data_IF_743271298192
#
_entry.id   IF_743271298192
#
_cell.length_a   1.000
_cell.length_b   1.000
_cell.length_c   1.000
_cell.angle_alpha   90.00
_cell.angle_beta   90.00
_cell.angle_gamma   90.00
#
_symmetry.space_group_name_H-M   'P 1'
#
loop_
_entity.id
_entity.type
_entity.pdbx_description
1 polymer ?
#
# COMPACT_ATOMS: atom_id res chain seq x y z
N UNK A 1 -63.04 17.07 -20.92
CA UNK A 1 -61.52 16.56 -21.87
C UNK A 1 -60.96 16.80 -20.38
N UNK A 2 -60.50 15.36 -19.70
CA UNK A 2 -59.73 14.52 -19.41
C UNK A 2 -58.41 15.57 -18.47
N UNK A 3 -58.39 14.68 -16.87
CA UNK A 3 -57.85 14.04 -16.71
C UNK A 3 -55.89 13.90 -16.92
N UNK A 4 -55.03 13.94 -15.74
CA UNK A 4 -54.90 12.96 -14.78
C UNK A 4 -53.70 13.37 -14.31
N UNK A 5 -53.51 13.57 -12.88
CA UNK A 5 -52.63 12.82 -12.06
C UNK A 5 -50.73 12.80 -12.91
N UNK A 6 -50.30 12.48 -11.70
CA UNK A 6 -48.88 11.85 -11.67
C UNK A 6 -47.59 12.55 -11.81
N UNK A 7 -47.07 13.08 -10.84
CA UNK A 7 -45.05 12.32 -10.33
C UNK A 7 -44.55 12.09 -11.42
N UNK A 8 -43.59 12.48 -11.04
CA UNK A 8 -42.10 12.20 -10.74
C UNK A 8 -40.81 12.74 -11.85
N UNK A 9 -39.58 12.63 -10.87
CA UNK A 9 -38.32 12.68 -11.70
C UNK A 9 -37.33 14.24 -11.94
N UNK A 10 -37.11 14.52 -11.19
CA UNK A 10 -35.84 15.43 -10.61
C UNK A 10 -34.48 14.17 -10.99
N UNK A 11 -34.16 14.22 -12.60
CA UNK A 11 -32.79 14.15 -13.10
C UNK A 11 -31.82 15.47 -13.20
N UNK A 12 -31.10 15.33 -11.98
CA UNK A 12 -30.57 16.51 -12.19
C UNK A 12 -28.92 15.94 -12.82
N UNK A 13 -29.01 16.09 -13.96
CA UNK A 13 -27.91 16.17 -15.33
C UNK A 13 -27.16 17.83 -15.02
N UNK A 14 -26.64 18.44 -13.48
CA UNK A 14 -26.26 20.05 -14.47
C UNK A 14 -25.04 19.66 -15.77
N UNK A 15 -25.55 20.70 -16.46
CA UNK A 15 -24.51 20.75 -17.70
C UNK A 15 -24.21 21.70 -17.07
N UNK A 16 -22.39 21.79 -17.63
CA UNK A 16 -21.38 22.52 -18.07
C UNK A 16 -22.22 23.89 -18.30
N UNK A 17 -22.96 24.27 -19.27
CA UNK A 17 -23.34 25.63 -20.16
C UNK A 17 -23.80 26.87 -18.67
N UNK A 18 -24.08 26.38 -17.03
CA UNK A 18 -24.78 26.84 -16.08
C UNK A 18 -24.18 27.97 -15.61
N UNK A 19 -22.91 28.07 -15.67
CA UNK A 19 -21.55 29.10 -15.15
C UNK A 19 -21.43 30.82 -16.00
N UNK A 20 -22.46 31.10 -15.16
CA UNK A 20 -22.95 32.69 -15.98
C UNK A 20 -21.29 33.26 -15.07
N UNK A 21 -20.28 33.99 -16.06
CA UNK A 21 -19.35 34.32 -15.64
C UNK A 21 -19.94 35.83 -16.04
N UNK A 22 -19.57 37.10 -14.94
CA UNK A 22 -20.03 38.26 -15.24
C UNK A 22 -19.24 39.24 -15.89
N UNK A 23 -19.80 39.64 -16.65
CA UNK A 23 -19.21 40.78 -17.98
C UNK A 23 -17.59 41.07 -18.03
N UNK A 24 -16.97 40.25 -18.71
CA UNK A 24 -15.82 40.27 -18.39
C UNK A 24 -15.14 41.48 -18.85
N UNK A 25 -14.26 42.47 -18.81
CA UNK A 25 -13.42 43.31 -18.90
C UNK A 25 -12.54 42.51 -20.38
N UNK A 26 -12.52 43.46 -21.08
CA UNK A 26 -12.00 43.06 -22.28
C UNK A 26 -10.85 41.94 -22.25
N UNK A 27 -10.87 41.09 -22.75
CA UNK A 27 -9.43 40.11 -22.50
C UNK A 27 -8.35 40.53 -22.84
N UNK A 28 -7.06 40.97 -21.92
CA UNK A 28 -5.90 41.35 -22.48
C UNK A 28 -5.54 40.42 -23.09
N UNK A 29 -5.28 40.76 -24.47
CA UNK A 29 -4.75 39.71 -26.15
C UNK A 29 -3.36 39.27 -26.00
N UNK A 30 -2.44 40.47 -24.89
CA UNK A 30 -1.27 39.92 -24.63
C UNK A 30 -1.00 38.13 -23.73
N UNK A 31 -2.35 38.13 -22.52
CA UNK A 31 -2.23 37.19 -21.79
C UNK A 31 -2.97 35.97 -22.56
N UNK A 32 -4.18 36.24 -23.38
CA UNK A 32 -4.65 35.59 -24.07
C UNK A 32 -3.37 34.42 -24.94
N UNK A 33 -2.98 35.37 -26.08
CA UNK A 33 -1.45 35.28 -26.54
C UNK A 33 -1.17 34.06 -26.07
N UNK A 34 -0.26 34.54 -24.83
CA UNK A 34 0.50 33.90 -23.71
C UNK A 34 0.08 32.28 -23.16
N UNK A 35 -1.38 32.68 -23.12
CA UNK A 35 -2.13 31.24 -22.79
C UNK A 35 -2.12 29.87 -23.54
N UNK A 36 -2.51 30.44 -24.96
CA UNK A 36 -2.38 30.13 -25.74
C UNK A 36 -0.96 29.23 -26.53
N UNK A 37 -0.21 29.99 -26.45
CA UNK A 37 0.99 29.38 -26.86
C UNK A 37 1.57 28.48 -25.71
N UNK A 38 0.97 28.21 -24.27
CA UNK A 38 1.80 27.31 -23.52
C UNK A 38 0.52 26.17 -23.67
N UNK A 39 -0.52 26.39 -23.95
CA UNK A 39 -1.86 25.41 -24.46
C UNK A 39 -0.88 24.64 -25.19
N UNK A 40 -0.49 25.33 -26.57
CA UNK A 40 -0.15 24.24 -27.64
C UNK A 40 0.77 23.68 -27.60
N UNK A 41 2.16 24.56 -26.45
CA UNK A 41 3.26 23.22 -26.23
C UNK A 41 2.98 22.50 -25.55
N UNK A 42 2.21 22.40 -24.14
CA UNK A 42 1.78 21.40 -23.60
C UNK A 42 1.37 20.34 -24.10
N UNK A 43 -0.18 20.51 -24.86
CA UNK A 43 -0.93 19.50 -25.51
C UNK A 43 0.07 18.75 -26.45
N UNK A 44 0.86 19.77 -27.32
CA UNK A 44 1.88 19.10 -28.42
C UNK A 44 3.15 17.63 -27.60
N UNK A 45 3.03 18.24 -26.48
CA UNK A 45 4.16 17.31 -25.23
C UNK A 45 3.37 16.55 -24.73
N UNK A 46 2.18 16.70 -24.39
CA UNK A 46 1.20 15.27 -24.29
C UNK A 46 1.01 13.83 -24.90
N UNK A 47 0.47 14.55 -26.48
CA UNK A 47 0.88 13.79 -27.73
C UNK A 47 1.83 12.84 -27.79
N UNK A 48 2.87 13.59 -27.30
CA UNK A 48 3.69 12.91 -27.25
C UNK A 48 4.08 11.88 -26.19
N UNK A 49 3.84 12.60 -25.01
CA UNK A 49 4.24 11.64 -23.91
C UNK A 49 3.11 11.66 -22.84
N UNK A 50 2.05 10.87 -22.76
CA UNK A 50 0.68 11.02 -22.02
C UNK A 50 0.83 10.94 -20.60
N UNK A 51 2.02 10.61 -19.90
CA UNK A 51 2.43 10.37 -18.58
C UNK A 51 3.46 11.62 -18.10
N UNK A 52 3.45 12.54 -18.68
CA UNK A 52 4.19 13.50 -18.50
C UNK A 52 4.13 14.65 -17.55
N UNK A 53 4.71 14.67 -16.60
CA UNK A 53 4.32 15.71 -15.57
C UNK A 53 4.10 17.23 -16.00
N UNK A 54 3.38 17.56 -16.02
CA UNK A 54 2.91 18.97 -16.31
C UNK A 54 3.25 20.19 -15.51
N UNK A 55 3.78 20.47 -14.28
CA UNK A 55 4.43 21.01 -13.76
C UNK A 55 6.06 21.18 -14.15
N UNK A 56 6.78 20.21 -14.33
CA UNK A 56 8.09 19.80 -15.06
C UNK A 56 8.16 20.81 -16.39
N UNK A 57 7.18 20.90 -17.34
CA UNK A 57 7.22 21.56 -18.56
C UNK A 57 6.82 22.46 -18.79
N UNK A 58 5.67 23.00 -18.08
CA UNK A 58 5.60 24.15 -17.81
C UNK A 58 6.28 25.62 -17.65
N UNK A 59 6.38 26.73 -17.99
CA UNK A 59 7.16 27.18 -18.44
C UNK A 59 7.44 28.19 -16.72
N UNK A 60 8.53 28.24 -16.31
CA UNK A 60 8.85 28.88 -14.93
C UNK A 60 8.95 30.17 -15.07
N UNK A 61 8.73 30.81 -16.32
CA UNK A 61 8.82 32.16 -16.21
C UNK A 61 7.25 32.75 -16.95
N UNK A 62 6.41 31.51 -16.65
CA UNK A 62 5.05 32.11 -17.35
C UNK A 62 4.35 33.35 -16.62
N UNK A 63 4.43 33.18 -15.06
CA UNK A 63 3.80 34.19 -13.86
C UNK A 63 4.73 35.80 -14.08
N UNK A 64 5.93 35.69 -15.07
CA UNK A 64 6.93 36.54 -14.77
C UNK A 64 6.29 37.86 -16.04
N UNK A 65 6.19 36.85 -16.99
CA UNK A 65 5.47 37.04 -18.65
C UNK A 65 3.76 37.46 -18.14
N UNK A 66 3.41 36.80 -17.90
CA UNK A 66 1.54 36.90 -17.69
C UNK A 66 1.74 38.74 -16.46
N UNK A 67 2.72 38.73 -16.00
CA UNK A 67 2.55 40.16 -14.96
C UNK A 67 3.30 41.34 -15.63
N UNK A 68 3.75 40.96 -17.21
CA UNK A 68 4.35 41.49 -17.94
C UNK A 68 5.91 42.35 -17.67
N UNK A 69 6.14 41.25 -16.45
CA UNK A 69 8.12 42.20 -15.75
C UNK A 69 8.86 41.35 -17.34
N UNK A 70 8.84 39.99 -18.03
CA UNK A 70 9.42 39.66 -19.09
C UNK A 70 8.75 40.08 -20.47
N UNK A 71 9.74 39.92 -21.84
CA UNK A 71 9.03 39.95 -22.94
C UNK A 71 8.71 38.74 -23.64
N UNK A 72 8.35 38.64 -24.50
CA UNK A 72 7.83 37.46 -25.47
C UNK A 72 8.98 36.89 -25.68
N UNK A 73 9.66 35.04 -25.69
CA UNK A 73 10.84 34.85 -25.79
C UNK A 73 10.71 34.54 -27.07
N UNK A 74 11.49 34.75 -28.23
CA UNK A 74 11.90 34.66 -29.66
C UNK A 74 12.50 32.92 -30.14
N UNK A 75 11.89 32.25 -29.37
CA UNK A 75 12.37 30.68 -29.71
C UNK A 75 13.43 29.82 -28.98
N UNK A 76 13.17 28.63 -28.97
CA UNK A 76 14.04 27.64 -28.55
C UNK A 76 14.68 27.22 -27.38
N UNK A 77 13.99 27.82 -26.28
CA UNK A 77 13.85 27.09 -24.91
C UNK A 77 13.36 25.68 -24.95
N UNK A 78 11.89 25.18 -25.99
CA UNK A 78 11.29 24.29 -26.31
C UNK A 78 12.47 22.88 -26.55
N UNK A 79 13.10 23.38 -27.69
CA UNK A 79 13.89 22.49 -28.36
C UNK A 79 15.22 21.92 -27.21
N UNK A 80 15.25 22.71 -26.67
CA UNK A 80 16.66 22.33 -25.29
C UNK A 80 16.56 22.01 -24.12
N UNK A 81 15.31 22.17 -23.61
CA UNK A 81 14.50 21.12 -22.67
C UNK A 81 14.05 19.62 -23.51
N UNK A 82 13.52 19.49 -24.78
CA UNK A 82 13.38 18.03 -25.42
C UNK A 82 14.28 17.38 -25.16
N UNK A 83 15.59 17.54 -25.69
CA UNK A 83 17.15 16.78 -25.96
C UNK A 83 17.74 16.13 -24.70
N UNK A 84 16.92 16.68 -23.46
CA UNK A 84 17.42 16.78 -21.98
C UNK A 84 16.74 15.55 -21.35
N UNK A 85 16.03 15.28 -21.83
CA UNK A 85 14.67 14.60 -21.27
C UNK A 85 15.79 13.14 -20.65
N UNK A 86 15.19 12.18 -20.09
CA UNK A 86 15.56 10.79 -19.71
C UNK A 86 14.68 9.91 -20.96
N UNK A 87 15.46 8.99 -21.48
CA UNK A 87 14.37 8.21 -22.03
C UNK A 87 12.92 7.84 -21.06
N UNK A 88 11.79 7.79 -22.45
CA UNK A 88 10.48 7.57 -21.26
C UNK A 88 10.81 6.62 -20.73
N UNK A 89 9.74 6.49 -19.52
CA UNK A 89 9.77 5.36 -19.27
C UNK A 89 8.79 4.07 -19.51
N UNK A 90 9.59 3.24 -19.57
CA UNK A 90 9.04 2.00 -20.75
C UNK A 90 7.81 1.53 -21.02
N UNK A 91 7.02 2.04 -21.97
CA UNK A 91 5.71 2.64 -22.12
C UNK A 91 4.82 1.25 -21.41
N UNK A 92 4.55 1.27 -20.24
CA UNK A 92 3.07 0.37 -19.66
C UNK A 92 2.38 0.10 -20.22
N UNK A 93 1.76 -0.82 -21.08
CA UNK A 93 0.63 -1.06 -21.85
C UNK A 93 -0.67 -0.62 -20.68
N UNK A 94 -1.40 0.50 -21.06
CA UNK A 94 -2.66 0.90 -20.78
C UNK A 94 -3.42 0.10 -20.47
N UNK A 95 -3.80 -0.10 -18.98
CA UNK A 95 -4.87 -0.97 -18.52
C UNK A 95 -6.07 -0.97 -19.55
N UNK A 96 -6.14 -2.18 -20.32
CA UNK A 96 -7.68 -2.53 -20.53
C UNK A 96 -8.63 -1.78 -19.55
N UNK A 97 -9.66 -1.08 -19.90
CA UNK A 97 -10.68 -0.78 -19.00
C UNK A 97 -11.55 -1.80 -19.03
N UNK A 98 -11.23 -3.16 -18.45
CA UNK A 98 -12.05 -4.58 -17.99
C UNK A 98 -11.81 -4.64 -17.13
N UNK A 99 -12.90 -5.94 -16.25
CA UNK A 99 -12.78 -6.29 -15.50
C UNK A 99 -11.46 -7.32 -14.84
N UNK A 100 -10.80 -6.51 -13.95
CA UNK A 100 -8.99 -7.02 -13.91
C UNK A 100 -9.51 -8.50 -13.00
N UNK A 101 -9.48 -9.64 -13.42
CA UNK A 101 -9.24 -10.63 -13.03
C UNK A 101 -7.91 -11.27 -12.28
N UNK A 102 -7.80 -11.19 -11.04
CA UNK A 102 -6.25 -10.89 -10.95
C UNK A 102 -5.24 -12.36 -10.80
N UNK A 103 -6.38 -13.26 -11.14
CA UNK A 103 -5.99 -15.23 -11.14
C UNK A 103 -5.81 -15.27 -12.33
N UNK A 104 -6.63 -14.73 -13.58
CA UNK A 104 -5.81 -14.95 -14.93
C UNK A 104 -4.68 -14.06 -15.20
N UNK A 105 -4.50 -13.17 -14.67
CA UNK A 105 -3.35 -12.06 -14.94
C UNK A 105 -2.19 -12.74 -14.04
N UNK A 106 -2.70 -13.58 -12.79
CA UNK A 106 -1.40 -14.21 -12.37
C UNK A 106 -1.34 -15.27 -13.20
N UNK A 107 -1.76 -16.10 -13.63
CA UNK A 107 -1.48 -17.42 -14.54
C UNK A 107 -0.74 -16.56 -15.91
N UNK A 108 -1.21 -15.39 -16.45
CA UNK A 108 -0.83 -15.35 -17.74
C UNK A 108 0.92 -14.47 -17.65
N UNK A 109 0.76 -13.85 -17.04
CA UNK A 109 2.13 -13.41 -16.19
C UNK A 109 3.18 -14.08 -16.21
N UNK A 110 3.04 -15.50 -15.14
CA UNK A 110 3.68 -16.08 -15.12
C UNK A 110 4.38 -17.26 -15.73
N UNK A 111 6.05 -17.44 -15.73
CA UNK A 111 6.81 -18.15 -16.26
C UNK A 111 7.58 -18.84 -15.87
N UNK A 112 7.58 -18.73 -14.78
CA UNK A 112 9.28 -19.36 -13.59
C UNK A 112 8.10 -19.34 -12.23
N UNK A 113 8.33 -20.99 -11.64
CA UNK A 113 7.82 -21.09 -10.24
C UNK A 113 9.66 -21.39 -9.51
N UNK A 114 9.22 -20.91 -8.11
CA UNK A 114 10.68 -21.42 -7.13
C UNK A 114 10.48 -20.95 -6.13
N UNK A 115 10.53 -21.73 -5.15
CA UNK A 115 10.64 -22.28 -3.75
C UNK A 115 11.58 -21.24 -3.32
N UNK A 116 11.12 -19.98 -2.21
CA UNK A 116 12.37 -19.32 -1.61
C UNK A 116 12.55 -19.84 -0.20
N UNK A 117 11.67 -20.03 0.26
CA UNK A 117 11.50 -20.74 1.38
C UNK A 117 10.14 -22.03 1.60
N UNK A 118 11.16 -23.59 2.13
CA UNK A 118 10.20 -24.78 1.97
C UNK A 118 9.10 -24.91 2.50
N UNK A 119 8.07 -25.40 1.97
CA UNK A 119 6.93 -26.02 1.77
C UNK A 119 6.77 -26.75 2.83
N UNK A 120 5.74 -26.79 3.84
CA UNK A 120 5.34 -27.52 5.02
C UNK A 120 4.70 -28.97 3.93
N UNK A 121 4.69 -29.88 5.10
CA UNK A 121 3.96 -31.10 4.67
C UNK A 121 2.27 -30.81 3.88
N UNK A 122 1.36 -29.77 4.67
CA UNK A 122 0.02 -29.67 4.03
C UNK A 122 0.30 -29.15 2.59
N UNK A 123 1.29 -28.20 2.70
CA UNK A 123 1.14 -26.78 1.89
C UNK A 123 1.58 -27.93 0.48
N UNK A 124 2.28 -28.98 0.94
CA UNK A 124 2.53 -30.14 -0.09
C UNK A 124 2.07 -31.07 -0.56
N UNK A 125 0.93 -31.22 0.62
CA UNK A 125 -0.51 -32.08 0.15
C UNK A 125 -1.20 -31.54 -0.79
N UNK A 126 -1.89 -29.89 -0.32
CA UNK A 126 -2.72 -29.30 -0.94
C UNK A 126 -2.07 -28.75 -2.51
N UNK A 127 -0.89 -28.34 -2.80
CA UNK A 127 -0.81 -28.70 -4.04
C UNK A 127 -0.78 -29.68 -4.69
N UNK A 128 -0.48 -30.86 -4.49
CA UNK A 128 -0.48 -31.64 -5.23
C UNK A 128 -1.76 -32.43 -5.88
N UNK A 129 -2.91 -32.17 -4.87
CA UNK A 129 -4.46 -32.24 -5.38
C UNK A 129 -4.38 -31.67 -6.56
N UNK A 130 -3.40 -30.81 -7.22
CA UNK A 130 -3.50 -30.14 -8.69
C UNK A 130 -2.88 -30.76 -9.72
N UNK A 131 -1.89 -31.98 -9.45
CA UNK A 131 -1.09 -32.75 -9.98
C UNK A 131 -1.63 -34.14 -10.76
N UNK A 132 -1.10 -34.78 -11.31
CA UNK A 132 -2.18 -35.65 -11.69
C UNK A 132 -1.03 -37.29 -11.25
N UNK A 133 -1.95 -37.76 -10.66
CA UNK A 133 -1.95 -38.85 -9.67
C UNK A 133 -0.42 -40.08 -10.56
N UNK A 134 0.68 -40.06 -10.30
CA UNK A 134 1.22 -40.92 -10.96
C UNK A 134 2.83 -41.04 -10.15
N UNK A 135 3.25 -39.86 -9.30
CA UNK A 135 4.72 -40.11 -8.57
C UNK A 135 4.36 -39.11 -6.79
N UNK A 136 5.77 -39.35 -6.32
CA UNK A 136 5.36 -39.12 -4.76
C UNK A 136 5.18 -37.71 -4.51
N UNK A 137 4.75 -36.96 -3.97
CA UNK A 137 4.23 -35.46 -4.05
C UNK A 137 5.19 -35.02 -4.14
N UNK A 138 6.49 -34.85 -3.05
CA UNK A 138 7.48 -34.51 -3.23
C UNK A 138 8.52 -34.05 -3.99
N UNK A 139 8.21 -35.20 -4.83
CA UNK A 139 9.50 -35.11 -6.23
C UNK A 139 8.70 -34.63 -7.12
N UNK A 140 7.57 -34.45 -6.90
CA UNK A 140 7.27 -33.69 -8.41
C UNK A 140 6.95 -32.29 -7.94
N UNK A 141 7.21 -31.66 -6.62
CA UNK A 141 7.33 -30.23 -6.64
C UNK A 141 8.98 -29.57 -6.97
N UNK A 142 9.75 -30.74 -6.80
CA UNK A 142 10.90 -30.00 -7.04
C UNK A 142 11.47 -29.46 -8.59
N UNK A 143 10.54 -29.78 -9.70
CA UNK A 143 10.45 -29.55 -10.77
C UNK A 143 9.81 -27.94 -10.82
N UNK A 144 10.55 -27.18 -11.41
CA UNK A 144 9.72 -25.60 -11.66
C UNK A 144 8.42 -26.12 -12.35
N UNK A 145 8.13 -26.83 -13.10
CA UNK A 145 7.20 -26.58 -14.20
C UNK A 145 5.59 -27.42 -14.13
N UNK A 146 5.88 -28.30 -12.62
CA UNK A 146 5.13 -28.97 -12.00
C UNK A 146 4.53 -28.28 -11.08
N UNK A 147 5.56 -27.54 -10.33
CA UNK A 147 4.98 -26.79 -9.04
C UNK A 147 4.69 -25.44 -10.02
N UNK A 148 5.05 -24.77 -11.26
CA UNK A 148 4.23 -23.73 -12.03
C UNK A 148 2.75 -24.19 -12.34
N UNK A 149 2.31 -25.54 -12.97
CA UNK A 149 1.43 -26.29 -13.46
C UNK A 149 0.47 -26.41 -12.38
N UNK A 150 0.48 -26.78 -11.00
CA UNK A 150 0.00 -27.01 -9.83
C UNK A 150 -0.80 -25.33 -9.31
N UNK A 151 0.20 -24.19 -9.30
CA UNK A 151 -0.18 -23.18 -9.04
C UNK A 151 -1.04 -22.70 -9.83
N UNK A 152 -0.88 -22.27 -11.04
CA UNK A 152 -1.77 -22.17 -12.20
C UNK A 152 -3.06 -23.33 -11.98
N UNK A 153 -3.24 -24.08 -12.12
CA UNK A 153 -4.38 -25.05 -11.56
C UNK A 153 -5.05 -24.43 -10.86
N UNK A 154 -4.39 -24.20 -9.62
CA UNK A 154 -4.84 -23.75 -8.18
C UNK A 154 -5.70 -22.33 -8.50
N UNK A 155 -4.89 -21.73 -9.00
CA UNK A 155 -5.65 -20.64 -9.63
C UNK A 155 -6.79 -20.39 -10.65
N UNK A 156 -6.86 -21.49 -11.34
CA UNK A 156 -7.62 -21.18 -12.36
C UNK A 156 -9.54 -21.72 -11.37
N UNK A 157 -9.46 -22.19 -10.36
CA UNK A 157 -10.53 -22.88 -9.61
C UNK A 157 -10.22 -22.34 -8.49
N UNK A 158 -10.30 -20.89 -7.80
CA UNK A 158 -9.92 -19.75 -6.70
C UNK A 158 -11.07 -20.54 -6.11
N UNK A 159 -10.81 -20.81 -4.51
CA UNK A 159 -11.70 -21.00 -3.66
C UNK A 159 -11.19 -19.30 -2.44
N UNK A 160 -12.24 -18.45 -3.03
CA UNK A 160 -12.02 -16.94 -2.84
C UNK A 160 -12.09 -16.62 -1.27
N UNK A 161 -10.84 -15.97 0.07
CA UNK A 161 -11.66 -15.77 0.87
C UNK A 161 -11.60 -14.32 1.14
N UNK A 162 -10.68 -13.54 0.50
CA UNK A 162 -10.69 -12.16 -0.33
C UNK A 162 -9.97 -11.86 -1.23
N UNK A 163 -10.12 -10.90 -2.21
CA UNK A 163 -9.51 -10.20 -3.30
C UNK A 163 -9.40 -8.57 -3.25
N UNK A 164 -8.04 -8.25 -3.97
CA UNK A 164 -8.00 -6.74 -4.33
C UNK A 164 -7.58 -7.40 -5.83
N UNK A 165 -8.74 -6.74 -6.70
CA UNK A 165 -7.79 -7.35 -8.13
C UNK A 165 -6.78 -6.28 -8.81
N UNK A 166 -6.05 -5.72 -7.88
CA UNK A 166 -4.67 -5.15 -8.04
C UNK A 166 -3.67 -5.40 -7.57
N UNK A 167 -3.65 -6.02 -6.27
CA UNK A 167 -2.93 -6.51 -4.78
C UNK A 167 -3.36 -8.11 -5.40
N UNK A 168 -4.33 -8.46 -5.03
CA UNK A 168 -3.85 -9.60 -5.32
C UNK A 168 -5.23 -10.44 -4.06
N UNK A 169 -4.80 -12.16 -4.05
CA UNK A 169 -6.29 -12.70 -3.61
C UNK A 169 -5.90 -13.37 -2.71
N UNK A 170 -6.52 -14.03 -1.79
CA UNK A 170 -6.67 -14.69 -0.32
C UNK A 170 -7.42 -16.39 -0.60
N UNK A 171 -6.94 -17.54 -1.12
CA UNK A 171 -7.23 -18.19 -1.31
C UNK A 171 -7.58 -19.80 -0.37
N UNK A 172 -8.60 -20.11 0.11
CA UNK A 172 -8.64 -21.10 0.91
C UNK A 172 -7.99 -22.28 0.21
N UNK A 173 -6.96 -23.00 1.13
CA UNK A 173 -6.25 -24.35 0.87
C UNK A 173 -7.24 -25.10 1.39
N UNK A 174 -7.64 -25.36 2.85
CA UNK A 174 -8.64 -26.27 3.69
C UNK A 174 -8.85 -25.04 4.87
N UNK A 175 -9.07 -25.91 5.93
CA UNK A 175 -10.33 -24.57 6.91
C UNK A 175 -8.52 -23.71 8.10
N UNK A 176 -7.52 -25.00 7.78
CA UNK A 176 -6.63 -24.22 8.60
C UNK A 176 -5.24 -23.14 7.77
N UNK A 177 -5.12 -23.39 6.79
CA UNK A 177 -4.70 -23.01 5.94
C UNK A 177 -4.94 -22.26 4.46
N UNK A 178 -4.78 -20.90 4.77
CA UNK A 178 -5.03 -20.30 3.54
C UNK A 178 -3.50 -20.28 2.78
N UNK A 179 -3.79 -19.42 1.76
CA UNK A 179 -2.88 -19.30 0.24
C UNK A 179 -2.47 -17.42 -0.39
N UNK A 180 -2.01 -16.60 0.45
CA UNK A 180 -1.90 -15.35 0.19
C UNK A 180 -1.20 -15.25 -1.22
N UNK A 181 -2.08 -15.01 -2.54
CA UNK A 181 -1.50 -14.87 -3.86
C UNK A 181 -1.25 -12.91 -4.17
N UNK A 182 -0.22 -12.38 -3.95
CA UNK A 182 0.26 -11.10 -4.29
C UNK A 182 0.86 -10.87 -5.83
N UNK A 183 0.85 -9.53 -5.70
CA UNK A 183 1.96 -9.10 -6.62
C UNK A 183 3.22 -8.61 -5.41
N UNK A 184 4.30 -8.96 -5.92
CA UNK A 184 5.37 -9.00 -4.62
C UNK A 184 6.64 -8.38 -4.74
N UNK A 185 6.85 -7.51 -5.85
CA UNK A 185 7.97 -6.89 -6.68
C UNK A 185 9.51 -6.73 -5.71
N UNK A 186 9.38 -8.69 -5.08
CA UNK A 186 11.38 -8.88 -4.88
C UNK A 186 10.91 -8.69 -3.32
N UNK A 187 9.75 -8.41 -2.70
CA UNK A 187 9.83 -7.97 -1.22
C UNK A 187 9.16 -9.10 -0.40
N UNK A 188 10.32 -10.13 0.43
CA UNK A 188 9.93 -11.24 1.32
C UNK A 188 9.35 -10.96 2.30
N UNK A 189 9.02 -9.35 2.79
CA UNK A 189 8.83 -8.98 3.87
C UNK A 189 7.87 -9.56 4.82
N UNK A 190 6.92 -10.02 4.18
CA UNK A 190 5.60 -10.69 4.95
C UNK A 190 6.00 -12.15 5.55
N UNK A 191 6.47 -13.17 4.45
CA UNK A 191 7.21 -14.15 4.98
C UNK A 191 8.16 -14.17 6.16
N UNK A 192 9.32 -13.24 5.96
CA UNK A 192 10.05 -13.11 6.51
C UNK A 192 9.88 -13.16 8.12
N UNK A 193 8.92 -11.73 8.36
CA UNK A 193 8.90 -11.23 9.64
C UNK A 193 7.55 -12.50 10.06
N UNK A 194 7.04 -12.98 9.65
CA UNK A 194 6.26 -13.92 10.50
C UNK A 194 7.07 -15.11 10.52
N UNK A 195 8.09 -15.70 9.79
CA UNK A 195 8.85 -16.62 10.51
C UNK A 195 9.99 -16.22 11.67
N UNK A 196 10.10 -14.57 11.55
CA UNK A 196 10.86 -13.94 13.15
C UNK A 196 10.42 -14.04 13.89
N UNK A 197 8.68 -13.55 14.24
CA UNK A 197 8.17 -13.84 15.18
C UNK A 197 7.55 -15.24 15.96
N UNK A 198 7.51 -16.04 15.10
CA UNK A 198 7.52 -17.66 15.46
C UNK A 198 8.39 -17.97 16.00
N UNK A 199 9.66 -17.72 15.65
CA UNK A 199 10.86 -17.88 16.32
C UNK A 199 11.06 -17.26 17.84
N UNK A 200 10.53 -15.98 17.43
CA UNK A 200 11.35 -14.88 18.55
C UNK A 200 10.25 -14.26 19.86
N UNK A 201 9.34 -14.41 19.39
CA UNK A 201 7.96 -14.27 20.08
C UNK A 201 6.56 -14.96 19.71
N UNK A 202 6.43 -16.03 19.65
CA UNK A 202 5.20 -17.53 19.48
C UNK A 202 4.18 -16.97 20.09
N UNK A 203 4.32 -15.79 21.28
CA UNK A 203 3.32 -15.16 22.38
C UNK A 203 2.15 -14.41 21.17
N UNK A 204 3.15 -13.62 20.17
CA UNK A 204 2.23 -12.60 19.23
C UNK A 204 1.40 -13.38 18.42
N UNK A 205 0.56 -13.08 18.57
CA UNK A 205 -1.05 -13.21 17.85
C UNK A 205 -0.46 -13.10 16.24
N UNK A 206 0.26 -14.16 15.15
CA UNK A 206 0.56 -13.87 13.63
C UNK A 206 0.25 -15.31 12.96
N UNK A 207 -0.14 -15.09 11.60
CA UNK A 207 0.06 -16.29 10.96
C UNK A 207 1.13 -16.86 10.97
N UNK A 208 1.43 -18.07 11.21
CA UNK A 208 2.52 -18.82 10.69
C UNK A 208 3.05 -19.33 10.07
N UNK A 209 4.04 -19.40 9.23
CA UNK A 209 4.87 -19.69 7.60
C UNK A 209 4.45 -20.95 7.72
N UNK A 210 3.85 -21.35 6.51
CA UNK A 210 4.07 -22.24 5.81
C UNK A 210 4.68 -22.97 4.43
N UNK A 211 5.35 -21.64 4.01
CA UNK A 211 6.23 -21.66 2.56
C UNK A 211 6.01 -20.65 1.62
N UNK A 212 6.74 -21.03 0.65
CA UNK A 212 6.95 -19.60 0.31
C UNK A 212 7.25 -19.66 -1.47
N UNK A 213 6.78 -19.37 -2.10
CA UNK A 213 7.18 -19.60 -3.36
C UNK A 213 6.87 -18.37 -4.13
N UNK A 214 7.83 -18.33 -5.32
CA UNK A 214 7.90 -17.09 -6.30
C UNK A 214 7.50 -17.49 -7.83
N UNK A 215 6.19 -16.44 -8.53
CA UNK A 215 5.95 -17.18 -9.67
C UNK A 215 6.40 -16.04 -10.62
N UNK A 216 7.47 -15.56 -10.84
CA UNK A 216 8.18 -14.49 -11.36
C UNK A 216 8.03 -12.98 -10.66
N UNK A 217 6.94 -12.44 -10.96
CA UNK A 217 6.43 -11.12 -9.70
C UNK A 217 5.48 -11.59 -8.45
N UNK A 218 4.89 -12.58 -8.89
CA UNK A 218 4.04 -13.01 -7.79
C UNK A 218 4.47 -13.66 -6.90
N UNK A 219 3.76 -13.29 -5.46
CA UNK A 219 4.13 -14.15 -4.47
C UNK A 219 3.03 -15.39 -3.85
N UNK A 220 3.31 -16.15 -3.43
CA UNK A 220 2.44 -17.52 -3.18
C UNK A 220 3.11 -17.68 -1.51
N UNK A 221 2.38 -17.31 -1.00
CA UNK A 221 2.49 -17.18 0.42
C UNK A 221 1.89 -18.26 1.47
N UNK A 222 2.23 -19.45 1.48
CA UNK A 222 1.21 -19.97 2.55
C UNK A 222 1.38 -20.34 4.24
N UNK A 223 0.46 -19.75 4.76
CA UNK A 223 0.12 -19.44 5.82
C UNK A 223 -1.28 -19.84 7.16
N UNK A 224 -0.61 -19.83 8.25
CA UNK A 224 -2.23 -20.35 9.11
C UNK A 224 -3.16 -19.55 8.90
N UNK A 225 -4.17 -19.91 8.94
CA UNK A 225 -5.61 -18.98 9.44
C UNK A 225 -5.91 -18.44 10.88
N UNK A 226 -6.19 -17.59 10.51
CA UNK A 226 -6.69 -16.84 11.72
C UNK A 226 -8.24 -17.08 11.64
N UNK A 227 -8.91 -17.92 12.43
CA UNK A 227 -10.27 -18.09 12.04
C UNK A 227 -11.02 -17.03 12.74
N UNK A 228 -11.32 -15.86 12.01
CA UNK A 228 -12.20 -14.66 12.99
C UNK A 228 -12.75 -14.01 12.14
N UNK A 229 -13.32 -12.51 12.40
CA UNK A 229 -13.57 -11.38 11.64
C UNK A 229 -12.75 -10.19 11.67
N UNK A 230 -12.53 -9.25 11.06
CA UNK A 230 -11.91 -8.41 11.26
C UNK A 230 -12.27 -7.45 12.14
N UNK A 231 -11.52 -6.69 12.50
CA UNK A 231 -11.92 -5.33 13.53
C UNK A 231 -12.87 -4.16 12.65
N UNK A 232 -12.47 -4.41 11.36
CA UNK A 232 -13.26 -3.18 10.68
C UNK A 232 -14.82 -3.34 10.50
N UNK A 233 -15.24 -4.97 10.25
CA UNK A 233 -16.68 -5.36 10.06
C UNK A 233 -17.41 -5.25 11.13
N UNK A 234 -16.87 -5.43 12.19
CA UNK A 234 -17.41 -4.95 13.62
C UNK A 234 -17.63 -3.58 14.23
N UNK A 235 -16.48 -3.24 13.74
CA UNK A 235 -16.64 -1.73 14.86
C UNK A 235 -18.12 -0.98 14.90
N UNK A 236 -18.26 -0.59 14.27
CA UNK A 236 -19.35 0.34 14.23
C UNK A 236 -20.59 -0.20 14.90
N UNK A 237 -20.72 -1.33 15.87
CA UNK A 237 -21.58 -2.11 16.47
C UNK A 237 -20.99 -2.63 17.94
N UNK A 238 -19.71 -1.73 17.68
CA UNK A 238 -18.77 -2.36 19.78
C UNK A 238 -19.61 -1.06 20.16
N UNK A 239 -19.20 -1.61 21.57
CA UNK A 239 -19.71 -0.62 22.65
C UNK A 239 -18.07 -0.10 23.34
N UNK A 240 -18.37 1.00 23.68
CA UNK A 240 -17.43 1.82 23.80
C UNK A 240 -16.15 0.43 24.97
N UNK A 241 -16.77 0.01 25.84
CA UNK A 241 -16.11 -0.81 26.73
C UNK A 241 -15.07 -1.94 25.59
N UNK A 242 -15.88 -2.25 24.78
CA UNK A 242 -15.16 -3.35 24.07
C UNK A 242 -14.04 -2.38 23.37
N UNK A 243 -14.39 -1.47 22.53
CA UNK A 243 -13.09 -0.32 21.83
C UNK A 243 -11.41 -0.63 23.09
N UNK A 244 -12.06 0.02 24.27
CA UNK A 244 -11.67 -0.09 25.38
C UNK A 244 -10.64 -1.74 25.47
N UNK A 245 -11.34 -2.57 25.94
CA UNK A 245 -10.52 -4.06 25.85
C UNK A 245 -9.68 -4.51 24.73
N UNK A 246 -10.26 -3.93 23.23
CA UNK A 246 -9.34 -4.64 22.30
C UNK A 246 -8.03 -3.33 22.33
N UNK A 247 -8.41 -2.24 22.62
CA UNK A 247 -7.51 -1.13 22.35
C UNK A 247 -5.93 -1.50 23.85
N UNK A 248 -6.58 -2.08 25.08
CA UNK A 248 -5.64 -2.61 26.00
C UNK A 248 -4.81 -4.06 25.62
N UNK A 249 -5.86 -4.90 24.73
CA UNK A 249 -4.79 -5.90 24.05
C UNK A 249 -4.08 -5.61 22.87
N UNK A 250 -4.27 -4.45 22.27
CA UNK A 250 -3.42 -4.01 21.65
C UNK A 250 -2.39 -3.57 22.21
N UNK A 251 -2.58 -2.54 22.93
CA UNK A 251 -1.16 -2.31 23.58
C UNK A 251 -0.32 -3.48 24.29
N UNK A 252 -0.70 -4.14 25.03
CA UNK A 252 -0.16 -5.71 25.70
C UNK A 252 0.73 -6.26 24.11
N UNK A 253 0.30 -6.33 22.90
CA UNK A 253 0.64 -6.90 21.92
C UNK A 253 1.89 -6.06 21.38
N UNK A 254 1.73 -4.75 21.29
CA UNK A 254 2.77 -3.23 20.93
C UNK A 254 4.25 -3.41 22.13
N UNK A 255 3.67 -3.64 23.69
CA UNK A 255 4.51 -3.54 24.38
C UNK A 255 5.41 -5.31 24.39
N UNK A 256 4.81 -6.15 23.67
CA UNK A 256 5.84 -7.12 23.71
C UNK A 256 6.67 -7.15 22.21
N UNK A 257 6.20 -6.88 20.86
CA UNK A 257 7.17 -6.14 19.96
C UNK A 257 7.70 -5.24 19.93
N UNK A 258 7.63 -4.36 21.24
CA UNK A 258 8.68 -3.47 21.54
C UNK A 258 9.96 -3.77 22.04
N UNK A 259 9.54 -5.25 22.97
CA UNK A 259 10.94 -6.03 23.30
C UNK A 259 11.96 -6.98 22.46
N UNK A 260 11.53 -6.85 20.94
CA UNK A 260 12.29 -6.95 19.68
C UNK A 260 12.96 -5.82 19.48
N UNK A 261 14.22 -5.79 19.91
CA UNK A 261 15.22 -4.50 19.69
C UNK A 261 15.89 -4.78 18.49
N UNK A 262 15.82 -3.96 18.03
CA UNK A 262 17.20 -3.84 16.66
C UNK A 262 18.46 -4.11 17.17
N UNK A 263 19.33 -4.92 16.74
CA UNK A 263 20.69 -5.24 17.23
C UNK A 263 21.61 -3.77 16.06
N UNK A 264 22.74 -3.86 17.09
CA UNK A 264 24.10 -3.40 15.72
C UNK A 264 23.90 -3.63 14.39
N UNK A 265 23.76 -4.72 14.24
CA UNK A 265 24.12 -5.50 12.76
C UNK A 265 23.21 -5.06 11.78
N UNK A 266 21.95 -4.61 12.83
CA UNK A 266 20.49 -4.94 11.97
C UNK A 266 20.38 -3.42 11.13
N UNK A 267 19.82 -3.65 9.70
CA UNK A 267 19.02 -2.53 9.50
C UNK A 267 17.94 -2.11 9.48
N UNK A 268 17.37 -1.08 9.18
CA UNK A 268 16.14 -0.84 9.30
C UNK A 268 14.91 -1.13 8.50
N UNK A 269 13.96 -1.16 8.03
CA UNK A 269 12.98 -2.00 7.54
C UNK A 269 13.44 -3.24 7.68
N UNK A 270 12.47 -4.11 6.29
CA UNK A 270 12.93 -5.76 6.22
C UNK A 270 13.87 -6.41 6.66
N UNK A 271 13.67 -7.44 7.15
CA UNK A 271 14.54 -8.48 7.58
C UNK A 271 15.69 -9.25 6.61
N UNK A 272 15.00 -9.88 5.66
CA UNK A 272 16.33 -9.88 4.47
C UNK A 272 16.78 -9.10 3.33
N UNK A 273 16.56 -7.54 4.58
CA UNK A 273 17.40 -5.96 3.58
C UNK A 273 16.53 -5.70 2.33
N UNK A 274 15.25 -6.04 2.66
CA UNK A 274 14.98 -5.07 1.52
C UNK A 274 14.27 -3.25 2.11
N UNK A 275 15.04 -3.41 2.96
CA UNK A 275 15.12 -1.91 3.33
C UNK A 275 13.63 -1.14 3.92
N UNK A 276 13.77 0.70 4.16
CA UNK A 276 12.82 1.38 4.50
C UNK A 276 11.56 1.46 3.84
N UNK A 277 10.19 1.41 4.34
CA UNK A 277 9.09 1.44 3.46
C UNK A 277 8.39 2.56 4.46
N UNK A 278 8.23 3.41 3.36
CA UNK A 278 7.21 4.56 4.29
C UNK A 278 6.00 4.91 2.99
N UNK A 279 5.25 3.83 2.53
CA UNK A 279 4.14 3.66 1.83
C UNK A 279 2.80 4.86 2.18
N UNK A 280 2.89 5.46 3.43
CA UNK A 280 1.68 6.08 3.97
C UNK A 280 2.45 7.69 3.01
N UNK A 281 3.44 7.70 2.73
CA UNK A 281 4.14 9.39 1.73
C UNK A 281 4.23 8.63 0.43
N UNK A 282 3.00 8.30 -0.30
CA UNK A 282 3.33 8.12 -1.99
C UNK A 282 4.10 7.47 -2.25
N UNK A 283 4.28 5.56 -1.49
CA UNK A 283 5.28 5.33 -1.25
C UNK A 283 6.61 5.12 -1.62
N UNK A 284 6.66 6.32 -0.57
CA UNK A 284 8.31 6.30 -0.33
C UNK A 284 9.19 4.94 0.42
N UNK A 285 10.09 4.83 -0.34
CA UNK A 285 10.83 3.84 -0.46
C UNK A 285 12.26 3.67 -0.52
N UNK A 286 13.10 3.38 0.08
CA UNK A 286 14.59 3.25 0.11
C UNK A 286 15.31 1.85 0.18
N UNK A 287 16.23 1.54 -0.80
CA UNK A 287 16.94 0.18 -0.52
C UNK A 287 18.09 0.63 0.11
N UNK A 288 18.54 1.82 0.43
CA UNK A 288 19.48 2.27 1.15
C UNK A 288 20.07 1.95 2.42
N UNK A 289 21.10 1.58 3.22
CA UNK A 289 21.59 1.46 4.12
C UNK A 289 21.38 1.82 5.38
N UNK A 290 20.10 1.62 6.18
CA UNK A 290 19.90 3.10 7.14
C UNK A 290 19.73 1.95 8.83
N UNK A 291 20.51 2.24 9.64
CA UNK A 291 20.63 1.48 11.03
C UNK A 291 20.61 2.62 11.69
N UNK A 292 19.84 3.62 11.58
CA UNK A 292 19.53 4.68 12.96
C UNK A 292 18.45 5.64 12.88
N UNK A 293 17.90 5.68 14.06
CA UNK A 293 16.69 6.46 13.89
C UNK A 293 16.70 8.08 13.07
N UNK A 294 17.55 8.35 13.49
CA UNK A 294 18.09 9.84 13.10
C UNK A 294 18.17 9.42 11.04
N UNK A 295 18.85 8.55 10.65
CA UNK A 295 18.76 8.70 9.39
C UNK A 295 17.09 7.97 8.62
N UNK A 296 16.42 7.63 9.64
CA UNK A 296 15.30 7.57 9.29
C UNK A 296 14.44 8.71 8.99
N UNK A 297 14.28 9.71 9.94
CA UNK A 297 14.00 10.76 9.98
C UNK A 297 14.49 11.72 9.16
N UNK A 298 15.80 11.79 8.17
CA UNK A 298 16.49 12.34 7.51
C UNK A 298 15.53 11.72 5.92
N UNK A 299 15.04 10.78 5.78
CA UNK A 299 14.64 9.64 4.90
C UNK A 299 13.24 10.25 5.22
N UNK A 300 12.37 10.13 6.07
CA UNK A 300 11.61 10.78 5.87
C UNK A 300 10.87 12.29 5.41
N UNK A 301 11.54 13.36 5.90
CA UNK A 301 11.98 14.30 5.07
C UNK A 301 12.39 14.80 3.92
N UNK A 302 13.27 13.84 3.20
CA UNK A 302 13.40 13.56 1.67
C UNK A 302 12.40 13.61 0.95
N UNK A 303 11.14 13.02 1.82
CA UNK A 303 9.72 12.88 0.62
C UNK A 303 9.23 13.71 -0.36
N UNK A 304 8.88 13.33 -1.62
CA UNK A 304 8.08 14.43 -2.51
C UNK A 304 7.01 14.88 -2.41
N UNK A 305 6.46 15.81 -2.27
CA UNK A 305 7.72 17.56 -3.04
C UNK A 305 8.68 17.60 -2.29
N UNK A 306 9.86 17.75 -2.31
CA UNK A 306 10.83 18.18 -1.44
C UNK A 306 10.32 19.75 -0.70
N UNK A 307 10.28 19.51 0.39
CA UNK A 307 10.44 20.68 1.19
C UNK A 307 11.41 21.57 0.99
N UNK A 308 11.34 22.75 1.26
CA UNK A 308 12.70 23.78 1.65
C UNK A 308 13.30 23.29 3.03
N UNK A 309 15.11 23.42 2.62
CA UNK A 309 15.75 23.04 4.28
C UNK A 309 15.15 24.25 5.21
N UNK A 310 14.68 25.41 5.11
CA UNK A 310 14.39 26.04 6.07
C UNK A 310 12.85 25.85 6.55
N UNK A 311 11.66 24.93 5.78
CA UNK A 311 11.03 24.18 6.39
C UNK A 311 11.17 22.86 7.14
N UNK A 312 11.75 22.37 7.05
CA UNK A 312 11.96 20.95 7.54
C UNK A 312 13.03 21.79 8.63
N UNK A 313 13.79 22.16 8.87
CA UNK A 313 14.42 23.10 9.93
C UNK A 313 12.73 23.32 11.16
N UNK A 314 12.09 24.05 10.41
CA UNK A 314 11.13 24.37 11.13
C UNK A 314 10.78 23.45 11.60
N UNK A 315 10.19 22.39 10.75
CA UNK A 315 9.37 21.06 11.12
C UNK A 315 9.91 20.54 12.53
N UNK A 316 10.84 20.44 12.08
CA UNK A 316 12.14 19.70 13.39
C UNK A 316 12.20 20.28 14.83
N UNK A 317 11.94 21.14 14.71
CA UNK A 317 11.76 22.14 15.97
C UNK A 317 10.31 21.82 16.71
N UNK A 318 9.17 20.79 16.55
CA UNK A 318 8.73 20.71 17.05
C UNK A 318 8.13 19.38 17.77
N UNK A 319 9.26 18.46 16.31
CA UNK A 319 9.43 16.96 16.58
C UNK A 319 10.24 16.99 18.61
N UNK A 320 9.67 16.39 19.34
CA UNK A 320 10.46 15.91 20.15
C UNK A 320 12.06 15.46 20.29
N UNK A 321 13.10 15.15 21.42
CA UNK A 321 14.27 14.23 20.98
C UNK A 321 13.85 12.92 20.80
N UNK A 322 14.39 12.29 19.62
CA UNK A 322 14.25 11.06 18.97
C UNK A 322 14.40 10.07 19.96
N UNK A 323 14.16 9.01 20.02
CA UNK A 323 15.00 8.28 20.99
C UNK A 323 15.51 7.25 19.85
N UNK A 324 16.55 7.10 20.60
CA UNK A 324 17.87 5.98 19.77
C UNK A 324 17.61 4.51 19.14
N UNK A 325 16.03 3.95 20.41
CA UNK A 325 15.89 2.49 20.21
C UNK A 325 14.92 2.27 19.18
N UNK A 326 15.54 1.38 18.02
CA UNK A 326 14.69 0.96 17.26
C UNK A 326 14.12 -0.91 17.37
N UNK A 327 12.97 -0.57 17.16
CA UNK A 327 12.20 -1.74 17.60
C UNK A 327 11.17 -2.73 16.65
N UNK A 328 11.25 -4.00 16.91
CA UNK A 328 10.26 -4.26 15.84
C UNK A 328 9.05 -4.01 15.44
N UNK A 329 8.44 -3.49 14.65
CA UNK A 329 7.01 -3.38 14.24
C UNK A 329 6.31 -3.62 13.22
N UNK A 330 4.67 -3.58 13.15
CA UNK A 330 3.91 -4.23 12.06
C UNK A 330 3.97 -3.36 11.06
N UNK A 331 4.00 -1.85 11.48
CA UNK A 331 3.64 -1.18 9.85
C UNK A 331 2.48 -1.18 9.39
N UNK A 332 1.75 -1.55 9.89
CA UNK A 332 0.19 -1.50 8.89
C UNK A 332 -1.02 -2.10 9.78
N UNK A 333 -0.52 -1.11 10.78
CA UNK A 333 -1.97 -1.75 12.20
C UNK A 333 -3.06 -0.57 11.50
N UNK A 334 -3.66 -1.59 11.21
CA UNK A 334 -5.47 -0.63 10.57
C UNK A 334 -6.55 -2.01 10.97
N UNK A 335 -7.97 -1.83 10.98
CA UNK A 335 -8.69 -2.02 11.89
C UNK A 335 -8.96 -3.41 10.67
N UNK A 336 -8.75 -3.27 8.88
CA UNK A 336 -8.81 -4.14 8.31
C UNK A 336 -7.53 -5.47 8.47
N UNK A 337 -6.60 -5.36 9.36
CA UNK A 337 -5.57 -6.08 9.84
C UNK A 337 -5.39 -6.51 10.78
N UNK A 338 -7.10 -6.51 11.87
CA UNK A 338 -6.86 -6.68 13.60
C UNK A 338 -7.99 -7.57 13.26
N UNK A 339 -7.81 -9.01 13.67
CA UNK A 339 -8.62 -9.79 13.81
C UNK A 339 -9.09 -10.09 15.22
N UNK A 340 -10.39 -10.06 15.16
CA UNK A 340 -11.38 -10.34 16.75
C UNK A 340 -11.98 -11.66 16.71
N UNK A 341 -12.37 -12.18 17.71
CA UNK A 341 -13.35 -13.08 18.03
C UNK A 341 -14.49 -12.83 19.11
N UNK A 342 -15.64 -12.77 18.70
CA UNK A 342 -16.71 -12.49 19.60
C UNK A 342 -16.73 -13.72 20.82
N UNK A 343 -16.55 -13.62 22.15
CA UNK A 343 -16.44 -14.43 23.35
C UNK A 343 -18.19 -14.62 23.48
N UNK A 344 -18.73 -16.13 23.30
CA UNK A 344 -20.36 -16.58 23.24
C UNK A 344 -20.86 -16.54 24.55
N UNK A 345 -19.56 -16.74 25.93
CA UNK A 345 -20.21 -16.27 26.82
C UNK A 345 -20.07 -14.73 27.81
N UNK A 346 -19.10 -14.15 27.10
CA UNK A 346 -19.41 -12.46 27.77
C UNK A 346 -19.85 -11.63 26.91
N UNK A 347 -20.07 -11.91 25.73
CA UNK A 347 -20.71 -11.01 24.64
C UNK A 347 -19.64 -9.95 24.30
N UNK A 348 -18.15 -10.00 24.18
CA UNK A 348 -17.01 -9.23 24.39
C UNK A 348 -16.54 -9.61 22.93
N UNK A 349 -15.85 -8.67 22.29
CA UNK A 349 -14.98 -9.23 21.50
C UNK A 349 -13.66 -9.22 21.64
N UNK A 350 -12.65 -10.26 21.55
CA UNK A 350 -11.18 -10.35 22.21
C UNK A 350 -10.20 -10.45 20.72
N UNK A 351 -9.34 -9.73 20.97
CA UNK A 351 -8.49 -9.55 19.58
C UNK A 351 -8.07 -10.89 19.60
N UNK A 352 -7.90 -11.70 18.12
CA UNK A 352 -7.73 -13.11 17.78
C UNK A 352 -6.18 -13.17 17.13
N UNK A 353 -5.90 -12.19 16.64
CA UNK A 353 -4.55 -11.80 15.96
C UNK A 353 -4.23 -10.68 14.72
N UNK A 354 -3.21 -10.24 14.27
CA UNK A 354 -2.59 -9.33 13.37
C UNK A 354 -2.42 -10.08 12.24
N UNK A 355 -2.73 -9.36 10.94
CA UNK A 355 -2.35 -10.00 9.63
C UNK A 355 -2.04 -9.35 9.02
N UNK A 356 -1.49 -9.37 7.57
CA UNK A 356 -0.73 -8.77 6.78
C UNK A 356 0.72 -7.59 7.21
N UNK A 357 1.74 -8.73 7.86
CA UNK A 357 3.17 -8.13 7.74
C UNK A 357 4.14 -7.66 6.87
N UNK A 358 3.16 -7.25 5.81
CA UNK A 358 4.11 -6.94 4.59
C UNK A 358 4.83 -6.01 4.99
N UNK A 359 4.18 -4.34 5.55
CA UNK A 359 5.34 -3.49 5.93
C UNK A 359 6.33 -3.66 7.36
N UNK A 360 6.08 -4.77 8.24
CA UNK A 360 7.09 -5.26 9.53
C UNK A 360 8.29 -4.85 9.12
N UNK A 361 9.04 -4.49 10.20
CA UNK A 361 10.72 -4.51 10.08
C UNK A 361 11.17 -3.49 11.45
N UNK A 362 12.21 -3.57 11.84
CA UNK A 362 12.77 -2.57 12.55
C UNK A 362 12.58 -0.98 12.19
N UNK A 363 12.16 -0.04 12.85
CA UNK A 363 11.83 1.22 13.43
C UNK A 363 12.06 1.82 14.19
N UNK A 364 11.98 3.02 14.43
CA UNK A 364 12.12 3.82 15.42
C UNK A 364 10.57 3.41 16.70
N UNK A 365 11.01 3.40 17.64
CA UNK A 365 9.33 2.96 18.57
C UNK A 365 8.44 3.69 18.20
N UNK A 366 8.13 4.92 18.08
CA UNK A 366 7.32 5.92 18.15
C UNK A 366 6.24 5.73 16.54
N UNK A 367 7.22 4.93 15.75
CA UNK A 367 6.76 4.94 14.50
C UNK A 367 5.34 4.39 14.42
N UNK A 368 5.43 3.05 14.80
CA UNK A 368 3.75 2.31 14.72
C UNK A 368 2.57 3.12 15.46
N UNK A 369 3.15 3.85 16.35
CA UNK A 369 1.97 5.21 16.29
C UNK A 369 1.98 6.20 15.66
N UNK A 370 2.54 6.41 14.96
CA UNK A 370 2.99 7.99 13.77
C UNK A 370 1.66 6.60 12.31
N UNK A 371 2.22 5.99 12.13
CA UNK A 371 1.40 5.22 11.00
C UNK A 371 -0.46 4.79 11.38
N UNK A 372 -0.52 4.63 12.99
CA UNK A 372 -1.87 4.81 13.27
C UNK A 372 -2.56 5.49 13.08
N UNK A 373 -2.16 7.06 13.25
CA UNK A 373 -2.59 7.91 12.94
C UNK A 373 -2.71 8.40 11.44
N UNK A 374 -1.89 7.37 11.08
CA UNK A 374 -2.23 8.54 9.42
C UNK A 374 -3.48 8.37 8.78
N UNK A 375 -4.62 7.32 9.48
CA UNK A 375 -5.61 7.72 8.86
C UNK A 375 -6.65 8.86 9.63
N UNK A 376 -5.69 9.88 10.44
CA UNK A 376 -6.92 10.95 10.95
C UNK A 376 -6.42 11.89 9.40
N UNK A 377 -7.67 11.78 8.54
CA UNK A 377 -7.62 13.11 7.65
C UNK A 377 -8.69 14.19 8.28
N UNK A 378 -8.53 15.61 7.76
CA UNK A 378 -9.37 16.44 8.64
C UNK A 378 -10.84 16.13 8.14
N UNK A 379 -11.00 15.35 7.19
CA UNK A 379 -12.50 15.03 6.36
C UNK A 379 -12.56 13.67 7.05
N UNK A 380 -12.16 13.24 7.32
CA UNK A 380 -12.28 11.68 7.92
C UNK A 380 -13.19 11.51 9.49
N UNK A 381 -14.30 11.59 9.95
CA UNK A 381 -14.63 11.38 10.90
C UNK A 381 -14.38 10.11 11.74
N UNK A 382 -13.22 9.30 12.04
CA UNK A 382 -13.27 8.12 13.04
C UNK A 382 -12.81 8.13 14.18
N UNK A 383 -13.36 7.36 15.10
CA UNK A 383 -13.09 7.43 16.57
C UNK A 383 -11.70 6.40 17.06
N UNK A 384 -11.43 5.72 15.83
CA UNK A 384 -10.39 4.56 15.40
C UNK A 384 -9.06 5.33 16.51
N UNK A 385 -8.47 6.64 15.57
CA UNK A 385 -7.50 7.66 16.03
C UNK A 385 -7.52 7.60 17.38
N UNK A 386 -9.05 8.00 17.55
CA UNK A 386 -9.38 8.86 19.48
C UNK A 386 -9.09 6.96 20.23
N UNK A 387 -9.06 5.81 19.85
CA UNK A 387 -9.37 5.19 20.47
C UNK A 387 -8.10 4.57 20.87
N UNK A 388 -7.07 4.60 19.88
CA UNK A 388 -5.84 4.13 19.87
C UNK A 388 -4.65 5.03 20.59
N UNK A 389 -5.27 6.33 20.54
CA UNK A 389 -4.03 7.49 21.29
C UNK A 389 -4.33 7.43 22.96
N UNK A 390 -5.62 6.89 24.02
CA UNK A 390 -6.24 6.75 25.08
C UNK A 390 -4.47 6.56 25.86
N UNK A 391 -3.60 5.79 25.87
CA UNK A 391 -3.01 5.23 26.41
C UNK A 391 -1.35 5.48 26.27
N UNK A 392 -1.16 6.23 25.29
CA UNK A 392 0.27 7.06 25.13
C UNK A 392 0.67 7.90 25.58
N UNK A 393 0.53 7.83 27.04
CA UNK A 393 1.14 8.91 27.83
C UNK A 393 2.79 8.63 27.79
N UNK A 394 3.38 9.68 26.94
CA UNK A 394 5.01 9.81 26.19
C UNK A 394 5.71 9.52 27.59
#
# INVERSE_FOLDING_TARGET
MDEAQINRGSDSSASFDSLEFPELVKPNERIVKLNQEVLEILQATLKLNPEMNLLAIFPEDYSQRRQGKLAASTASAAEYKIKKLPPPPAIRPQPPLGSRDFCADAIALSKTARVIHPLSDEAIAFLSNFLELLKSSQVLLDSSDSLMKAIKRMLAQPDKLWEDPIRGVVLKCNDDLPVKVVRGYNDHTEYTSMQYLAKHAPDIPAPKPHGFIKLGRIHVIFMTLIPSITLEKVWDNLTDRNKTSIQHELNEIFLKLRKLKKNSAQRLGGLDGEGVKNDFMFGHRSSEVMTTAAEFEDFQFSACPRASKAWVTFLRSFLPVQSEDCVFTHGDVWMANIMVKLDDSSSNYTLSGLIDWENSGFYPESQESIWMLSGLTRYTETDWGMAVRKNDEF
#
